data_IF_803412689090
#
_entry.id   IF_803412689090
#
_cell.length_a   1.000
_cell.length_b   1.000
_cell.length_c   1.000
_cell.angle_alpha   90.00
_cell.angle_beta   90.00
_cell.angle_gamma   90.00
#
_symmetry.space_group_name_H-M   'P 1'
#
loop_
_entity.id
_entity.type
_entity.pdbx_description
1 polymer ?
#
# COMPACT_ATOMS: atom_id res chain seq x y z
N UNK A 1 19.00 11.87 -63.69
CA UNK A 1 18.91 10.17 -62.81
C UNK A 1 17.87 9.61 -63.64
N UNK A 2 17.44 8.94 -64.47
CA UNK A 2 16.15 8.44 -64.74
C UNK A 2 15.24 7.52 -63.70
N UNK A 3 14.48 8.30 -64.17
CA UNK A 3 12.94 7.57 -63.28
C UNK A 3 12.77 6.08 -63.01
N UNK A 4 13.71 5.41 -64.01
CA UNK A 4 14.18 4.07 -63.67
C UNK A 4 14.87 3.77 -62.54
N UNK A 5 16.01 4.72 -61.81
CA UNK A 5 16.87 4.50 -61.14
C UNK A 5 16.18 4.77 -59.48
N UNK A 6 15.22 5.77 -59.63
CA UNK A 6 14.35 6.41 -58.52
C UNK A 6 13.48 4.98 -58.22
N UNK A 7 12.96 4.30 -59.18
CA UNK A 7 11.86 2.87 -58.46
C UNK A 7 12.62 1.90 -57.80
N UNK A 8 14.04 1.75 -58.34
CA UNK A 8 15.23 0.36 -57.98
C UNK A 8 15.55 0.76 -56.57
N UNK A 9 15.62 2.23 -56.10
CA UNK A 9 16.09 2.33 -55.02
C UNK A 9 14.81 2.54 -53.97
N UNK A 10 13.41 2.64 -54.36
CA UNK A 10 12.58 2.46 -53.43
C UNK A 10 11.94 1.31 -53.51
N UNK A 11 12.23 0.19 -54.28
CA UNK A 11 11.93 -1.05 -54.07
C UNK A 11 13.28 -2.07 -53.35
N UNK A 12 14.25 -1.38 -53.16
CA UNK A 12 15.48 -2.08 -52.29
C UNK A 12 15.06 -1.66 -50.99
N UNK A 13 14.92 0.13 -50.42
CA UNK A 13 14.34 0.33 -49.01
C UNK A 13 13.09 -0.57 -48.91
N UNK A 14 11.95 -0.75 -49.50
CA UNK A 14 11.13 -1.70 -48.98
C UNK A 14 11.10 -2.69 -48.91
N UNK A 15 12.57 -3.67 -49.36
CA UNK A 15 12.90 -5.05 -49.69
C UNK A 15 13.52 -5.05 -47.96
N UNK A 16 14.26 -4.01 -47.56
CA UNK A 16 15.24 -4.00 -46.11
C UNK A 16 13.86 -4.04 -45.08
N UNK A 17 12.98 -2.85 -45.55
CA UNK A 17 12.03 -3.07 -43.93
C UNK A 17 11.08 -4.15 -44.11
N UNK A 18 11.08 -4.76 -45.14
CA UNK A 18 9.84 -6.09 -44.65
C UNK A 18 11.29 -7.13 -44.09
N UNK A 19 12.54 -6.54 -43.73
CA UNK A 19 13.57 -7.96 -43.54
C UNK A 19 14.00 -8.07 -42.01
N UNK A 20 13.53 -6.76 -41.57
CA UNK A 20 13.71 -6.37 -40.33
C UNK A 20 12.94 -6.18 -39.54
N UNK A 21 11.46 -6.88 -39.64
CA UNK A 21 10.47 -7.22 -39.05
C UNK A 21 9.94 -8.53 -38.63
N UNK A 22 10.94 -9.44 -38.98
CA UNK A 22 10.42 -10.99 -38.59
C UNK A 22 12.00 -11.00 -37.18
N UNK A 23 12.39 -10.31 -36.43
CA UNK A 23 12.28 -10.73 -35.38
C UNK A 23 11.17 -10.97 -34.45
N UNK A 24 9.99 -11.34 -34.81
CA UNK A 24 9.23 -11.69 -33.45
C UNK A 24 10.12 -13.34 -32.85
N UNK A 25 10.37 -12.26 -31.71
CA UNK A 25 10.91 -13.31 -30.70
C UNK A 25 9.87 -14.59 -30.41
N UNK A 26 10.63 -15.79 -30.36
CA UNK A 26 9.79 -17.11 -29.95
C UNK A 26 8.67 -17.03 -28.52
N UNK A 27 7.15 -16.66 -28.96
CA UNK A 27 6.31 -16.71 -27.39
C UNK A 27 7.57 -18.03 -26.20
N UNK A 28 7.34 -16.92 -25.74
CA UNK A 28 7.62 -17.26 -23.95
C UNK A 28 7.07 -18.40 -23.56
N UNK A 29 7.47 -19.49 -23.50
CA UNK A 29 6.57 -20.52 -23.58
C UNK A 29 6.60 -20.82 -21.57
N UNK A 30 6.32 -20.25 -21.24
CA UNK A 30 6.32 -20.85 -19.74
C UNK A 30 5.12 -21.63 -19.55
N UNK A 31 5.93 -22.47 -18.97
CA UNK A 31 4.89 -24.35 -18.53
C UNK A 31 4.22 -23.76 -17.84
N UNK A 32 2.99 -24.10 -18.25
CA UNK A 32 1.79 -24.17 -17.13
C UNK A 32 2.05 -24.42 -16.03
N UNK A 33 2.72 -23.93 -14.60
CA UNK A 33 2.56 -24.46 -13.32
C UNK A 33 1.32 -24.82 -12.70
N UNK A 34 0.88 -25.85 -12.18
CA UNK A 34 -0.20 -26.49 -11.04
C UNK A 34 -0.24 -26.14 -10.15
N UNK A 35 -1.23 -25.03 -9.15
CA UNK A 35 -1.65 -25.30 -8.19
C UNK A 35 -0.93 -26.18 -6.83
N UNK A 36 -1.15 -27.14 -7.93
CA UNK A 36 -1.11 -28.87 -6.87
C UNK A 36 0.49 -28.89 -6.12
N UNK A 37 1.12 -28.21 -7.10
CA UNK A 37 2.56 -28.23 -7.28
C UNK A 37 3.52 -26.67 -6.06
N UNK A 38 2.72 -26.32 -5.90
CA UNK A 38 3.17 -25.14 -4.91
C UNK A 38 3.86 -25.66 -3.97
N UNK A 39 5.41 -25.42 -3.11
CA UNK A 39 5.96 -25.96 -2.39
C UNK A 39 5.41 -25.53 -0.64
N UNK A 40 5.56 -26.06 0.41
CA UNK A 40 5.15 -25.65 1.43
C UNK A 40 7.03 -24.93 1.71
N UNK A 41 7.15 -24.26 3.00
CA UNK A 41 8.46 -23.96 3.39
C UNK A 41 8.69 -24.89 3.70
N UNK A 42 10.44 -24.64 3.63
CA UNK A 42 11.55 -26.06 3.81
C UNK A 42 11.54 -26.00 5.53
N UNK A 43 11.47 -27.70 5.87
CA UNK A 43 11.27 -27.82 7.25
C UNK A 43 12.47 -26.82 8.16
N UNK A 44 13.82 -27.27 7.60
CA UNK A 44 15.17 -26.15 8.25
C UNK A 44 14.99 -25.31 7.69
N UNK A 45 14.99 -23.95 8.11
CA UNK A 45 14.83 -22.77 7.76
C UNK A 45 16.44 -21.70 8.26
N UNK A 46 16.86 -20.89 7.83
CA UNK A 46 18.26 -20.28 8.26
C UNK A 46 17.61 -19.39 9.32
N UNK A 47 18.61 -19.25 10.06
CA UNK A 47 18.25 -18.75 12.01
C UNK A 47 17.94 -16.77 11.52
N UNK A 48 18.47 -16.30 10.18
CA UNK A 48 18.33 -14.89 10.29
C UNK A 48 16.98 -14.77 9.15
N UNK A 49 16.18 -15.62 8.60
CA UNK A 49 15.32 -15.95 8.12
C UNK A 49 13.94 -16.89 8.62
N UNK A 50 14.52 -16.87 9.89
CA UNK A 50 13.31 -17.52 10.74
C UNK A 50 12.30 -16.37 11.48
N UNK A 51 11.33 -16.09 10.41
CA UNK A 51 10.32 -15.09 11.28
C UNK A 51 9.08 -15.19 11.40
N UNK A 52 9.13 -15.06 12.41
CA UNK A 52 7.27 -14.90 12.84
C UNK A 52 6.11 -13.96 12.27
N UNK A 53 5.11 -14.52 11.37
CA UNK A 53 4.59 -14.02 10.49
C UNK A 53 3.52 -13.26 11.07
N UNK A 54 3.26 -13.64 12.78
CA UNK A 54 2.24 -13.17 13.59
C UNK A 54 2.83 -11.71 14.13
N UNK A 55 4.09 -11.42 13.76
CA UNK A 55 4.89 -10.73 14.71
C UNK A 55 5.01 -8.96 13.88
N UNK A 56 4.97 -7.95 14.29
CA UNK A 56 5.21 -6.87 13.82
C UNK A 56 6.42 -6.23 14.00
N UNK A 57 7.05 -5.96 12.51
CA UNK A 57 8.69 -5.18 12.70
C UNK A 57 8.64 -3.70 12.48
N UNK A 58 9.36 -3.28 12.93
CA UNK A 58 9.92 -1.82 12.70
C UNK A 58 10.40 -1.94 10.72
N UNK A 59 10.26 -0.71 10.49
CA UNK A 59 11.35 -0.52 9.27
C UNK A 59 12.65 -1.01 9.33
N UNK A 60 12.96 -0.52 9.96
CA UNK A 60 14.50 -1.41 9.90
C UNK A 60 14.90 -2.79 10.01
N UNK A 61 14.06 -3.29 10.92
CA UNK A 61 13.49 -5.27 11.10
C UNK A 61 13.26 -5.26 9.92
N UNK A 62 12.50 -4.76 8.75
CA UNK A 62 12.02 -5.06 7.77
C UNK A 62 13.18 -5.18 6.63
N UNK A 63 14.63 -3.91 6.52
CA UNK A 63 15.14 -4.19 5.93
C UNK A 63 16.50 -4.97 6.08
N UNK A 64 16.58 -5.40 7.88
CA UNK A 64 17.59 -6.34 8.10
C UNK A 64 16.90 -8.11 7.20
N UNK A 65 15.67 -8.01 7.24
CA UNK A 65 15.03 -9.38 6.71
C UNK A 65 15.33 -9.40 5.20
N UNK A 66 15.01 -8.21 4.44
CA UNK A 66 15.96 -8.06 3.36
C UNK A 66 17.19 -8.10 2.98
N UNK A 67 18.11 -7.64 4.00
CA UNK A 67 19.46 -8.09 3.46
C UNK A 67 20.00 -9.46 3.99
N UNK A 68 19.07 -9.79 4.81
CA UNK A 68 19.27 -11.45 4.95
C UNK A 68 19.04 -12.35 3.98
N UNK A 69 17.54 -12.04 3.38
CA UNK A 69 17.28 -13.06 2.08
C UNK A 69 18.47 -12.61 1.03
N UNK A 70 19.23 -11.54 0.52
CA UNK A 70 19.81 -11.15 -0.25
C UNK A 70 21.38 -11.97 -0.01
N UNK A 71 21.67 -11.68 1.21
CA UNK A 71 22.93 -12.23 1.31
C UNK A 71 23.14 -13.86 1.56
N UNK A 72 21.68 -14.53 1.94
CA UNK A 72 22.00 -16.15 1.77
C UNK A 72 21.11 -16.42 0.01
N UNK A 73 20.72 -15.71 -0.50
CA UNK A 73 20.26 -16.15 -1.87
C UNK A 73 20.65 -15.12 -2.71
N UNK A 74 22.14 -14.95 -3.12
CA UNK A 74 22.35 -14.04 -3.85
C UNK A 74 23.06 -14.32 -5.34
N UNK A 75 22.66 -15.67 -5.75
CA UNK A 75 22.11 -16.21 -6.86
C UNK A 75 20.97 -15.54 -7.37
N UNK A 76 20.22 -15.52 -6.82
CA UNK A 76 18.96 -15.14 -7.43
C UNK A 76 18.29 -13.69 -6.60
N UNK A 77 19.02 -13.19 -6.29
CA UNK A 77 18.36 -11.58 -5.44
C UNK A 77 19.56 -10.95 -5.70
N UNK A 78 18.72 -9.60 -5.83
CA UNK A 78 19.61 -8.48 -5.67
C UNK A 78 18.93 -6.98 -5.04
N UNK A 79 19.37 -6.67 -3.62
CA UNK A 79 18.57 -5.96 -3.32
C UNK A 79 19.36 -4.22 -3.56
N UNK A 80 18.34 -3.29 -3.92
CA UNK A 80 18.89 -2.10 -4.15
C UNK A 80 17.74 -0.99 -3.74
N UNK A 81 18.04 -0.11 -3.28
CA UNK A 81 17.28 1.59 -3.38
C UNK A 81 17.11 2.14 -4.38
N UNK A 82 15.45 2.19 -4.91
CA UNK A 82 15.00 2.95 -6.05
C UNK A 82 14.48 4.15 -5.69
N UNK A 83 15.37 4.92 -4.69
CA UNK A 83 14.79 6.24 -3.86
C UNK A 83 14.85 6.50 -2.95
N UNK A 84 14.69 7.78 -1.94
CA UNK A 84 14.50 7.75 -0.68
C UNK A 84 13.14 9.04 -0.53
N UNK A 85 12.68 8.44 0.97
CA UNK A 85 11.68 9.57 1.15
C UNK A 85 12.31 10.64 1.94
N UNK A 86 11.33 11.51 2.18
CA UNK A 86 11.76 13.08 2.49
C UNK A 86 12.14 12.79 4.56
N UNK A 87 12.17 12.00 4.67
CA UNK A 87 12.64 11.73 6.06
C UNK A 87 14.03 11.01 5.79
N UNK A 88 14.49 10.34 4.57
CA UNK A 88 15.96 9.72 3.88
C UNK A 88 16.04 8.16 4.36
N UNK A 89 14.96 8.01 4.18
CA UNK A 89 14.82 6.32 4.12
C UNK A 89 14.74 5.45 2.85
N UNK A 90 15.74 4.60 2.64
CA UNK A 90 15.46 3.99 1.49
C UNK A 90 14.37 3.59 0.73
N UNK A 91 13.86 3.35 -0.53
CA UNK A 91 12.96 2.71 -0.95
C UNK A 91 13.31 1.03 -0.94
N UNK A 92 13.23 0.30 -0.73
CA UNK A 92 14.16 -0.91 -1.24
C UNK A 92 13.21 -1.64 -2.32
N UNK A 93 13.78 -2.11 -3.03
CA UNK A 93 13.27 -3.22 -4.06
C UNK A 93 14.53 -4.46 -3.70
N UNK A 94 13.64 -5.61 -3.35
CA UNK A 94 14.27 -6.92 -3.65
C UNK A 94 14.22 -7.72 -5.00
N UNK A 95 14.81 -7.80 -6.23
CA UNK A 95 14.73 -8.66 -7.01
C UNK A 95 14.97 -9.79 -7.12
N UNK A 96 14.34 -10.76 -7.64
CA UNK A 96 14.39 -12.08 -7.34
C UNK A 96 13.76 -12.54 -9.02
N UNK A 97 15.19 -13.27 -9.43
CA UNK A 97 15.10 -14.22 -10.72
C UNK A 97 16.21 -14.94 -10.88
N UNK A 98 16.56 -16.08 -11.94
CA UNK A 98 17.09 -16.42 -12.50
C UNK A 98 18.49 -15.48 -13.08
N UNK A 99 19.00 -15.52 -12.13
CA UNK A 99 20.34 -14.68 -13.19
C UNK A 99 21.10 -15.09 -14.67
N UNK A 100 20.88 -16.67 -14.33
CA UNK A 100 21.32 -16.98 -15.87
C UNK A 100 20.85 -16.75 -17.12
N UNK A 101 19.14 -16.55 -16.89
CA UNK A 101 18.56 -16.81 -18.01
C UNK A 101 18.70 -14.84 -18.20
N UNK A 102 18.43 -14.21 -19.66
CA UNK A 102 18.34 -13.01 -19.89
C UNK A 102 17.22 -12.25 -19.15
N UNK A 103 17.34 -11.40 -19.16
CA UNK A 103 15.74 -10.54 -18.46
C UNK A 103 14.85 -10.46 -19.34
N UNK A 104 15.20 -10.18 -20.97
CA UNK A 104 14.74 -9.65 -22.06
C UNK A 104 13.73 -11.01 -22.82
N UNK A 105 13.99 -12.14 -21.69
CA UNK A 105 13.78 -13.48 -22.08
C UNK A 105 12.67 -13.72 -21.00
N UNK A 106 12.37 -12.98 -20.19
CA UNK A 106 11.22 -13.31 -19.07
C UNK A 106 10.02 -11.89 -18.50
N UNK A 107 9.31 -12.42 -18.11
CA UNK A 107 8.36 -11.37 -18.07
C UNK A 107 8.26 -10.85 -16.55
N UNK A 108 8.65 -9.33 -16.58
CA UNK A 108 8.43 -8.16 -15.63
C UNK A 108 7.35 -8.23 -14.51
N UNK A 109 7.52 -9.07 -13.49
CA UNK A 109 6.41 -8.89 -12.34
C UNK A 109 6.57 -7.46 -11.15
N UNK A 110 5.69 -6.45 -10.71
CA UNK A 110 5.62 -5.91 -9.49
C UNK A 110 4.92 -6.45 -8.54
N UNK A 111 5.54 -6.44 -7.27
CA UNK A 111 4.77 -7.42 -5.98
C UNK A 111 5.13 -5.95 -5.26
N UNK A 112 4.23 -4.81 -5.24
CA UNK A 112 4.44 -3.59 -4.27
C UNK A 112 3.33 -3.61 -3.06
N UNK A 113 3.76 -3.05 -2.17
CA UNK A 113 3.07 -2.61 -1.04
C UNK A 113 2.94 -1.53 0.05
N UNK A 114 2.52 -1.23 0.45
CA UNK A 114 2.35 -0.28 1.85
C UNK A 114 2.36 1.27 1.28
N UNK A 115 2.10 1.59 -0.02
CA UNK A 115 1.82 2.69 -0.28
C UNK A 115 0.99 3.84 0.86
N UNK A 116 0.04 3.38 1.66
CA UNK A 116 -0.62 3.66 2.96
C UNK A 116 0.14 2.63 4.00
N UNK A 117 1.34 3.79 5.03
CA UNK A 117 1.69 3.62 5.73
C UNK A 117 1.51 2.64 6.90
N UNK A 118 -0.08 2.69 7.37
CA UNK A 118 -0.79 2.37 8.14
C UNK A 118 -1.28 0.78 7.80
N UNK A 119 -1.27 0.57 6.55
CA UNK A 119 -1.29 -0.71 6.18
C UNK A 119 -0.74 -1.75 6.23
N UNK A 120 -0.38 -2.45 7.55
CA UNK A 120 1.00 -3.21 7.85
C UNK A 120 0.98 -4.50 7.13
N UNK A 121 -0.39 -4.68 6.99
CA UNK A 121 -0.23 -6.75 6.66
C UNK A 121 0.28 -6.84 5.32
N UNK A 122 -0.42 -5.40 4.34
CA UNK A 122 0.42 -5.29 3.15
C UNK A 122 1.85 -5.95 2.99
N UNK A 123 2.53 -4.82 3.94
CA UNK A 123 3.86 -5.18 3.88
C UNK A 123 4.54 -6.50 4.17
N UNK A 124 3.86 -6.78 4.93
CA UNK A 124 3.80 -8.13 5.67
C UNK A 124 3.98 -9.53 4.22
N UNK A 125 2.46 -9.12 3.81
CA UNK A 125 2.63 -10.20 2.43
C UNK A 125 3.54 -9.85 1.31
N UNK A 126 3.79 -8.68 1.48
CA UNK A 126 4.89 -8.46 0.02
C UNK A 126 6.36 -9.43 0.76
N UNK A 127 6.91 -9.11 2.03
CA UNK A 127 7.89 -9.84 2.80
C UNK A 127 7.51 -11.50 2.51
N UNK A 128 6.31 -11.59 3.19
CA UNK A 128 6.14 -13.28 2.94
C UNK A 128 6.56 -14.10 1.41
N UNK A 129 6.24 -13.19 0.41
CA UNK A 129 6.43 -13.98 -1.04
C UNK A 129 7.70 -13.48 -1.32
N UNK A 130 8.66 -12.48 -1.03
CA UNK A 130 9.65 -12.73 -1.24
C UNK A 130 10.41 -13.70 -0.13
N UNK A 131 10.31 -13.70 0.94
CA UNK A 131 10.63 -15.03 1.49
C UNK A 131 10.36 -16.09 1.50
N UNK A 132 9.07 -16.24 0.74
CA UNK A 132 8.93 -18.24 0.32
C UNK A 132 9.70 -18.19 -0.96
N UNK A 133 9.65 -17.52 -1.67
CA UNK A 133 10.39 -17.21 -3.27
C UNK A 133 11.83 -17.66 -3.41
N UNK A 134 12.69 -16.85 -2.13
CA UNK A 134 13.88 -17.07 -1.74
C UNK A 134 14.33 -18.46 -1.13
N UNK A 135 13.42 -18.95 -0.15
CA UNK A 135 13.38 -20.34 0.69
C UNK A 135 13.22 -21.50 -0.18
N UNK A 136 12.10 -21.17 -0.83
CA UNK A 136 11.68 -22.48 -2.24
C UNK A 136 12.30 -22.65 -3.30
N UNK A 137 13.49 -21.72 -3.39
CA UNK A 137 14.31 -21.89 -4.79
C UNK A 137 14.92 -22.54 -5.37
N UNK A 138 15.25 -24.10 -4.42
CA UNK A 138 15.73 -25.02 -4.98
C UNK A 138 14.27 -26.24 -5.38
N UNK A 139 13.27 -25.83 -5.46
CA UNK A 139 12.25 -26.45 -5.28
C UNK A 139 11.84 -26.16 -7.19
N UNK A 140 11.13 -27.24 -7.81
CA UNK A 140 11.09 -27.35 -9.16
C UNK A 140 9.98 -26.50 -9.48
N UNK A 141 8.99 -25.96 -8.85
CA UNK A 141 7.72 -25.19 -9.06
C UNK A 141 8.33 -23.51 -9.09
N UNK A 142 9.01 -23.90 -7.82
CA UNK A 142 9.95 -21.65 -7.40
C UNK A 142 10.88 -21.91 -8.99
N UNK A 143 11.22 -23.12 -8.91
CA UNK A 143 12.39 -22.52 -9.88
C UNK A 143 12.35 -22.37 -11.32
N UNK A 144 11.00 -22.72 -12.20
CA UNK A 144 10.34 -22.82 -12.85
C UNK A 144 9.61 -21.54 -12.92
N UNK A 145 9.16 -20.80 -11.78
CA UNK A 145 8.95 -19.46 -11.90
C UNK A 145 10.10 -18.06 -11.88
N UNK A 146 10.90 -18.97 -11.18
CA UNK A 146 12.51 -17.81 -11.40
C UNK A 146 12.72 -17.51 -13.04
N UNK A 147 12.87 -19.07 -13.81
CA UNK A 147 13.55 -19.01 -15.20
C UNK A 147 12.18 -18.24 -15.60
N UNK A 148 11.16 -18.08 -15.73
CA UNK A 148 10.05 -17.70 -16.36
C UNK A 148 9.94 -15.81 -15.91
N UNK A 149 9.96 -15.55 -14.89
CA UNK A 149 9.82 -14.15 -14.35
C UNK A 149 10.92 -13.74 -13.92
N UNK A 150 11.34 -12.06 -14.01
CA UNK A 150 11.64 -11.37 -13.10
C UNK A 150 10.78 -10.47 -11.84
N UNK A 151 10.85 -11.03 -10.80
CA UNK A 151 9.93 -10.45 -9.89
C UNK A 151 10.49 -9.52 -9.05
N UNK A 152 10.12 -8.23 -8.96
CA UNK A 152 10.45 -7.12 -7.82
C UNK A 152 9.79 -6.87 -7.07
N UNK A 153 10.33 -7.14 -5.95
CA UNK A 153 9.30 -6.67 -4.34
C UNK A 153 9.57 -5.74 -4.09
N UNK A 154 9.01 -4.83 -3.81
CA UNK A 154 8.81 -2.96 -3.01
C UNK A 154 7.95 -3.47 -2.33
N UNK A 155 8.73 -3.70 -0.77
CA UNK A 155 7.62 -4.18 0.77
C UNK A 155 6.57 -2.99 1.03
N UNK A 156 7.49 -1.49 0.92
CA UNK A 156 6.94 -0.19 1.59
C UNK A 156 7.56 0.48 1.22
N UNK A 157 6.30 1.31 0.15
CA UNK A 157 6.57 2.40 -0.38
C UNK A 157 6.51 3.61 0.37
N UNK A 158 5.59 3.93 1.12
CA UNK A 158 5.86 4.98 2.80
C UNK A 158 6.52 4.29 3.86
N UNK A 159 7.88 4.13 3.71
CA UNK A 159 8.48 4.03 5.00
C UNK A 159 8.15 5.23 6.50
N UNK A 160 7.86 6.31 5.86
CA UNK A 160 7.90 6.92 7.06
C UNK A 160 6.68 7.19 7.75
N UNK A 161 5.45 6.62 6.84
CA UNK A 161 3.86 6.08 7.26
C UNK A 161 4.33 5.18 7.90
N UNK A 162 4.89 4.20 7.63
CA UNK A 162 5.03 2.81 8.44
C UNK A 162 5.30 2.90 9.51
N UNK A 163 6.83 3.38 9.40
CA UNK A 163 6.99 3.65 10.99
C UNK A 163 6.53 4.65 12.13
N UNK A 164 5.85 6.02 11.55
CA UNK A 164 4.81 6.54 12.38
C UNK A 164 3.28 5.31 12.79
N UNK A 165 3.13 4.74 12.12
CA UNK A 165 1.69 3.84 12.41
C UNK A 165 2.26 2.91 13.19
N UNK A 166 3.15 2.97 14.25
CA UNK A 166 3.02 2.47 15.56
C UNK A 166 2.89 3.24 16.35
N UNK A 167 2.36 4.31 16.18
CA UNK A 167 1.76 5.30 17.45
C UNK A 167 0.86 5.18 17.07
N UNK A 168 0.33 5.73 15.40
CA UNK A 168 -1.13 5.87 14.73
C UNK A 168 -1.12 5.49 13.80
N UNK A 169 -2.44 5.53 13.08
CA UNK A 169 -2.96 5.25 11.76
C UNK A 169 -2.83 5.86 11.15
N UNK A 170 -1.52 6.00 9.93
CA UNK A 170 -1.21 7.04 8.92
C UNK A 170 -1.26 6.53 7.53
N UNK A 171 -2.53 6.42 7.14
CA UNK A 171 -2.52 6.53 5.41
C UNK A 171 -2.07 7.56 4.54
N UNK A 172 -1.76 8.69 5.36
CA UNK A 172 -1.27 9.78 4.11
C UNK A 172 0.61 9.70 4.56
N UNK A 173 1.28 10.13 3.56
CA UNK A 173 2.53 10.46 3.28
C UNK A 173 2.98 11.74 4.35
N UNK A 174 3.98 11.39 5.33
CA UNK A 174 4.17 12.03 6.25
C UNK A 174 5.22 13.28 5.40
N UNK A 175 5.19 14.39 4.67
CA UNK A 175 5.52 15.99 4.38
C UNK A 175 6.15 16.24 5.41
N UNK A 176 6.98 16.88 5.81
CA UNK A 176 7.53 17.91 7.08
C UNK A 176 6.93 18.85 6.82
N UNK A 177 5.87 19.38 7.61
CA UNK A 177 5.29 20.79 7.98
C UNK A 177 5.15 21.10 9.35
N UNK A 178 5.00 22.74 9.25
CA UNK A 178 5.30 23.53 10.31
C UNK A 178 3.56 24.06 10.09
N UNK A 179 2.39 22.97 10.61
CA UNK A 179 1.40 23.30 10.92
C UNK A 179 0.58 24.28 11.88
N UNK A 180 1.38 24.67 13.14
CA UNK A 180 1.36 25.85 13.98
C UNK A 180 1.85 26.81 14.21
N UNK A 181 2.87 26.94 12.77
CA UNK A 181 3.72 28.43 11.93
C UNK A 181 5.01 28.30 12.88
N UNK A 182 5.19 27.64 13.81
CA UNK A 182 6.44 27.87 15.19
C UNK A 182 7.93 27.53 13.99
N UNK A 183 7.65 27.69 13.05
CA UNK A 183 9.15 26.93 11.97
C UNK A 183 10.03 26.02 12.45
N UNK A 184 9.17 24.72 13.31
CA UNK A 184 9.67 23.70 13.33
C UNK A 184 8.99 22.72 12.81
N UNK A 185 9.17 21.88 11.48
CA UNK A 185 8.25 20.35 11.49
C UNK A 185 7.66 19.75 12.48
N UNK A 186 6.74 19.42 12.70
CA UNK A 186 6.58 18.07 13.72
C UNK A 186 6.29 18.75 15.21
N UNK A 187 6.87 19.86 15.62
CA UNK A 187 6.65 19.94 16.58
C UNK A 187 5.93 19.62 17.76
N UNK A 188 5.08 19.45 17.35
CA UNK A 188 3.81 18.50 18.28
C UNK A 188 3.27 17.36 18.29
N UNK A 189 4.25 16.25 18.22
CA UNK A 189 3.45 14.99 17.87
C UNK A 189 2.65 14.56 19.09
N UNK A 190 1.49 13.81 18.01
CA UNK A 190 0.92 13.00 19.28
C UNK A 190 1.67 11.43 19.82
N UNK A 191 1.57 11.59 21.11
CA UNK A 191 2.05 10.97 22.07
C UNK A 191 1.42 10.37 22.92
N UNK A 192 1.24 9.07 23.30
CA UNK A 192 0.28 8.46 23.97
C UNK A 192 0.69 8.90 25.65
N UNK A 193 -0.38 8.62 26.25
CA UNK A 193 -0.30 9.54 27.60
C UNK A 193 -0.86 8.76 29.26
N UNK A 194 -2.05 7.89 28.42
CA UNK A 194 -2.73 7.17 29.63
C UNK A 194 -2.32 5.36 29.77
N UNK A 195 -1.55 5.00 28.82
CA UNK A 195 -1.04 3.79 28.77
C UNK A 195 -2.12 2.78 28.37
N UNK A 196 -2.83 3.48 27.66
CA UNK A 196 -3.97 2.28 26.57
C UNK A 196 -3.57 1.78 25.58
N UNK A 197 -2.24 2.37 25.15
CA UNK A 197 -1.50 2.06 23.92
C UNK A 197 -1.98 2.39 22.47
N UNK A 198 -3.50 3.38 22.70
CA UNK A 198 -3.65 4.36 21.74
C UNK A 198 -3.59 5.70 21.87
N UNK A 199 -3.99 6.36 20.76
CA UNK A 199 -3.52 8.45 20.46
C UNK A 199 -5.03 8.48 20.62
N UNK A 200 -5.58 8.95 21.46
CA UNK A 200 -6.85 9.97 21.89
C UNK A 200 -7.00 10.96 20.88
N UNK A 201 -8.54 11.11 20.23
CA UNK A 201 -9.06 12.66 19.94
C UNK A 201 -9.63 13.21 21.29
N UNK A 202 -9.21 14.24 21.77
CA UNK A 202 -9.56 14.73 23.00
C UNK A 202 -10.31 16.41 22.83
N UNK A 203 -12.19 15.92 23.77
CA UNK A 203 -13.22 16.50 23.81
C UNK A 203 -13.26 17.29 25.02
N UNK A 204 -13.19 18.37 25.23
CA UNK A 204 -13.62 18.81 26.46
C UNK A 204 -14.57 18.93 26.79
N UNK A 205 -15.67 19.06 28.04
CA UNK A 205 -16.57 18.59 29.10
C UNK A 205 -16.56 18.23 30.24
N UNK A 206 -17.76 18.38 30.49
CA UNK A 206 -18.09 17.74 31.95
C UNK A 206 -18.32 16.00 32.78
N UNK A 207 -17.97 15.25 33.42
CA UNK A 207 -18.08 14.10 33.89
C UNK A 207 -19.32 13.89 33.93
N UNK A 208 -20.07 14.14 33.72
CA UNK A 208 -21.79 13.95 33.47
C UNK A 208 -22.17 14.25 32.31
N UNK A 209 -21.75 14.53 31.44
CA UNK A 209 -22.03 14.78 30.20
C UNK A 209 -21.68 13.28 29.03
N UNK A 210 -23.22 13.32 28.33
CA UNK A 210 -22.76 11.68 27.55
C UNK A 210 -22.00 12.40 26.22
N UNK A 211 -21.19 11.21 26.58
CA UNK A 211 -19.92 11.64 25.70
C UNK A 211 -20.34 11.13 24.22
N UNK A 212 -20.23 12.67 23.33
CA UNK A 212 -20.35 12.29 22.16
C UNK A 212 -19.39 13.65 20.90
N UNK A 213 -18.99 13.11 19.79
CA UNK A 213 -18.45 14.24 19.49
C UNK A 213 -18.77 15.48 18.88
N UNK A 214 -20.22 15.48 19.34
CA UNK A 214 -20.82 17.10 19.29
C UNK A 214 -19.99 17.66 20.22
N UNK A 215 -19.36 17.17 21.07
CA UNK A 215 -18.55 17.67 22.76
C UNK A 215 -17.32 19.07 21.56
N UNK A 216 -17.18 19.98 22.13
CA UNK A 216 -15.84 20.72 21.56
C UNK A 216 -14.60 19.74 21.29
N UNK A 217 -14.30 19.87 20.40
CA UNK A 217 -12.85 19.41 20.11
C UNK A 217 -11.95 19.99 20.56
N UNK A 218 -11.25 19.58 21.11
CA UNK A 218 -10.05 20.08 21.84
C UNK A 218 -8.41 19.89 21.34
N UNK A 219 -8.06 18.70 20.81
CA UNK A 219 -7.10 18.20 20.16
C UNK A 219 -6.48 16.86 20.15
N UNK A 220 -5.69 16.65 20.11
CA UNK A 220 -5.11 15.38 20.00
C UNK A 220 -4.31 14.94 21.26
N UNK A 221 -3.88 13.78 21.67
CA UNK A 221 -3.34 13.37 22.83
C UNK A 221 -1.99 13.95 22.31
N UNK A 222 -1.15 14.41 23.25
CA UNK A 222 -0.02 14.89 23.08
C UNK A 222 0.68 15.61 24.47
N UNK A 223 1.90 15.36 24.67
CA UNK A 223 2.69 16.35 26.42
C UNK A 223 2.54 17.41 25.66
N UNK A 224 2.11 18.58 24.77
CA UNK A 224 2.30 19.49 24.47
C UNK A 224 4.01 19.73 24.31
N UNK A 225 4.45 19.93 23.58
CA UNK A 225 5.93 19.40 23.04
C UNK A 225 6.61 20.27 22.88
N UNK A 226 5.96 21.65 22.03
CA UNK A 226 6.41 22.73 22.00
C UNK A 226 5.84 24.26 22.94
N UNK A 227 5.38 23.59 23.98
CA UNK A 227 4.77 24.30 25.25
C UNK A 227 3.86 25.65 24.69
N UNK A 228 2.92 25.62 23.39
CA UNK A 228 1.97 26.69 23.15
C UNK A 228 0.56 26.78 23.68
N UNK A 229 0.15 25.69 24.48
CA UNK A 229 -1.00 25.04 25.18
C UNK A 229 -1.89 24.65 24.42
N UNK A 230 -1.43 24.18 22.95
CA UNK A 230 -2.31 23.17 22.24
C UNK A 230 -1.68 22.38 21.75
N UNK A 231 -2.68 20.83 22.13
CA UNK A 231 -1.99 19.83 22.40
C UNK A 231 -2.20 19.28 20.81
N UNK A 232 -1.19 18.58 20.22
CA UNK A 232 -0.84 17.84 19.08
C UNK A 232 -1.33 18.56 17.57
N UNK A 233 -0.81 19.92 18.13
CA UNK A 233 -1.43 21.05 16.67
C UNK A 233 -0.10 20.65 15.31
N UNK A 234 0.54 20.62 15.39
CA UNK A 234 1.72 20.13 14.22
C UNK A 234 2.52 18.33 14.43
N UNK A 235 1.62 17.88 13.95
CA UNK A 235 1.48 15.92 13.97
C UNK A 235 2.42 16.12 12.77
N UNK A 236 2.97 14.36 13.46
CA UNK A 236 3.31 13.76 11.73
C UNK A 236 2.15 13.18 11.56
N UNK A 237 0.69 13.67 11.39
CA UNK A 237 0.09 13.05 10.45
C UNK A 237 -0.45 13.96 9.12
N UNK A 238 0.20 14.75 9.10
CA UNK A 238 -0.25 15.62 7.60
C UNK A 238 0.43 15.44 6.43
N UNK A 239 -0.23 15.12 5.28
CA UNK A 239 0.46 14.83 4.13
C UNK A 239 -0.03 14.50 2.92
N UNK A 240 0.14 13.81 1.93
CA UNK A 240 -0.77 13.27 0.77
C UNK A 240 -0.83 12.27 1.07
N UNK A 241 -2.03 12.02 0.42
CA UNK A 241 -2.01 9.88 -0.45
C UNK A 241 -1.54 10.19 -1.36
N UNK A 242 -0.58 9.26 -1.31
CA UNK A 242 0.31 8.81 -2.33
C UNK A 242 -0.24 8.33 -3.60
N UNK A 243 -1.33 7.28 -3.26
CA UNK A 243 -2.00 6.77 -4.07
C UNK A 243 -3.31 7.72 -4.80
N UNK A 244 -3.19 9.24 -4.57
CA UNK A 244 -4.19 10.14 -5.36
C UNK A 244 -3.06 11.05 -6.28
N UNK A 245 -1.80 10.35 -6.80
CA UNK A 245 -0.75 11.36 -6.70
C UNK A 245 -0.33 10.76 -8.16
N UNK A 246 -0.63 9.83 -8.62
CA UNK A 246 -0.09 9.35 -10.16
C UNK A 246 -0.29 10.34 -11.20
N UNK A 247 0.70 10.40 -12.25
CA UNK A 247 0.47 11.08 -13.43
C UNK A 247 -0.16 10.51 -14.16
N UNK A 248 -1.58 9.97 -13.91
CA UNK A 248 -2.55 9.58 -14.41
C UNK A 248 -3.95 9.55 -14.42
N UNK A 249 -4.64 10.54 -15.33
CA UNK A 249 -6.11 11.06 -14.78
C UNK A 249 -5.92 11.99 -13.44
N UNK A 250 -4.91 12.24 -12.90
CA UNK A 250 -4.69 13.43 -12.06
C UNK A 250 -5.82 14.80 -12.18
N UNK A 251 -6.04 15.07 -10.81
CA UNK A 251 -7.34 16.30 -10.72
C UNK A 251 -7.99 16.08 -11.57
N UNK A 252 -8.96 14.82 -11.95
CA UNK A 252 -10.26 14.55 -12.43
C UNK A 252 -11.40 15.15 -11.59
N UNK A 253 -11.50 16.34 -11.49
CA UNK A 253 -12.70 17.11 -10.96
C UNK A 253 -14.27 16.66 -11.69
N UNK A 254 -14.23 15.97 -12.65
CA UNK A 254 -15.30 15.33 -13.45
C UNK A 254 -15.65 14.02 -12.81
N UNK A 255 -15.45 13.28 -11.97
CA UNK A 255 -15.83 12.03 -10.90
C UNK A 255 -16.18 12.46 -9.65
N UNK A 256 -17.41 12.33 -9.45
CA UNK A 256 -18.10 12.13 -7.94
C UNK A 256 -17.16 10.93 -6.96
N UNK A 257 -16.34 11.11 -6.70
CA UNK A 257 -15.63 10.16 -5.33
C UNK A 257 -16.39 10.84 -4.07
N UNK A 258 -16.76 9.66 -3.05
CA UNK A 258 -16.92 9.85 -1.99
C UNK A 258 -16.17 10.74 -1.43
N UNK A 259 -14.95 10.47 -1.48
CA UNK A 259 -13.42 11.03 -0.95
C UNK A 259 -13.20 12.21 -2.05
N UNK A 260 -13.77 13.28 -1.88
CA UNK A 260 -12.61 14.49 -2.36
C UNK A 260 -11.53 14.80 -2.58
N UNK A 261 -10.77 14.48 -3.66
CA UNK A 261 -9.58 14.45 -4.13
C UNK A 261 -9.34 15.86 -3.63
N UNK A 262 -8.97 16.74 -2.69
CA UNK A 262 -8.51 18.23 -2.97
C UNK A 262 -7.28 18.50 -2.92
N UNK A 263 -7.15 18.75 -4.55
CA UNK A 263 -6.34 19.51 -4.84
C UNK A 263 -5.77 20.77 -3.86
N UNK A 264 -4.40 20.52 -3.56
CA UNK A 264 -3.95 21.76 -2.77
C UNK A 264 -4.18 21.86 -1.17
N UNK A 265 -4.86 20.26 -0.98
CA UNK A 265 -4.73 20.33 0.74
C UNK A 265 -3.70 19.61 1.05
N UNK A 266 -3.20 19.37 2.22
CA UNK A 266 -2.52 18.27 3.23
C UNK A 266 -3.33 18.04 3.63
N UNK A 267 -4.38 17.10 3.58
CA UNK A 267 -5.05 16.21 4.35
C UNK A 267 -5.17 15.05 4.24
N UNK A 268 -5.94 14.13 4.92
CA UNK A 268 -6.60 12.46 5.23
C UNK A 268 -6.10 12.41 3.35
N UNK A 269 -6.80 12.61 2.39
CA UNK A 269 -7.13 12.62 1.07
C UNK A 269 -6.83 13.30 -0.09
N UNK A 270 -5.94 13.75 0.39
CA UNK A 270 -4.86 15.29 -0.48
C UNK A 270 -3.99 14.19 -1.75
N UNK A 271 -4.77 15.07 -2.72
CA UNK A 271 -3.87 14.45 -4.00
C UNK A 271 -2.71 15.07 -4.21
N UNK A 272 -2.42 16.33 -3.05
CA UNK A 272 -0.90 17.43 -3.40
C UNK A 272 -1.89 18.37 -4.58
N UNK A 273 -0.42 19.08 -4.56
CA UNK A 273 -0.53 20.62 -5.63
C UNK A 273 -0.47 20.37 -7.35
N UNK A 274 0.37 19.01 -7.37
CA UNK A 274 0.57 18.79 -8.82
C UNK A 274 1.04 16.84 -9.09
N UNK A 275 0.91 16.33 -9.97
CA UNK A 275 0.66 15.28 -9.78
C UNK A 275 2.40 14.31 -9.38
N UNK A 276 2.74 13.54 -8.86
CA UNK A 276 3.91 13.16 -8.24
C UNK A 276 4.72 14.19 -7.25
N UNK A 277 4.08 14.78 -6.45
CA UNK A 277 5.30 15.70 -5.89
C UNK A 277 5.70 14.72 -4.94
N UNK A 278 5.48 13.96 -4.70
CA UNK A 278 6.10 12.90 -3.41
C UNK A 278 7.54 12.71 -4.02
N UNK A 279 8.96 12.35 -3.23
CA UNK A 279 9.49 11.57 -4.05
C UNK A 279 9.44 10.22 -3.71
N UNK A 280 9.28 9.46 -3.04
CA UNK A 280 8.58 8.07 -3.31
C UNK A 280 8.04 7.64 -4.40
N UNK A 281 6.86 8.62 -4.83
CA UNK A 281 5.63 8.29 -6.15
C UNK A 281 6.81 8.51 -7.19
N UNK A 282 7.48 9.76 -7.54
CA UNK A 282 8.53 10.05 -8.59
C UNK A 282 9.58 8.81 -8.68
N UNK A 283 10.15 8.37 -8.09
CA UNK A 283 10.74 7.48 -7.74
C UNK A 283 9.91 5.79 -8.51
N UNK A 284 8.75 5.51 -7.76
CA UNK A 284 8.07 4.29 -8.81
C UNK A 284 7.44 4.41 -9.64
N UNK A 285 7.19 5.58 -10.08
CA UNK A 285 7.30 6.14 -11.79
C UNK A 285 8.72 6.38 -12.53
N UNK A 286 9.38 6.60 -12.02
CA UNK A 286 10.85 6.16 -12.64
C UNK A 286 11.31 4.72 -12.83
N UNK A 287 11.11 4.02 -11.66
CA UNK A 287 11.03 2.55 -11.49
C UNK A 287 10.04 1.91 -12.75
N UNK A 288 8.90 2.21 -12.73
CA UNK A 288 7.76 1.71 -14.12
C UNK A 288 8.49 2.18 -15.21
N UNK A 289 8.92 3.24 -15.34
CA UNK A 289 9.84 3.53 -16.70
C UNK A 289 10.63 2.71 -17.23
N UNK A 290 11.42 2.69 -16.23
CA UNK A 290 12.86 1.52 -16.72
C UNK A 290 12.99 0.32 -16.46
N UNK A 291 11.96 -0.51 -15.63
CA UNK A 291 11.39 -1.33 -15.50
C UNK A 291 10.63 -2.18 -17.09
N UNK A 292 10.61 -2.73 -17.80
CA UNK A 292 9.70 -3.69 -18.36
C UNK A 292 8.77 -4.52 -17.66
N UNK A 293 8.13 -3.94 -16.97
CA UNK A 293 6.44 -5.00 -16.32
C UNK A 293 5.63 -5.38 -17.18
N UNK A 294 5.49 -6.31 -17.00
CA UNK A 294 3.92 -6.77 -17.55
C UNK A 294 2.59 -7.03 -16.97
N UNK A 295 2.90 -7.06 -15.44
CA UNK A 295 1.86 -7.59 -14.32
C UNK A 295 2.47 -6.55 -13.09
N UNK A 296 1.53 -6.28 -12.80
CA UNK A 296 2.03 -5.72 -11.30
C UNK A 296 0.75 -5.79 -10.10
N UNK A 297 0.71 -6.09 -9.03
CA UNK A 297 -0.29 -5.89 -7.91
C UNK A 297 0.41 -4.97 -6.36
N UNK A 298 -0.52 -4.03 -6.64
CA UNK A 298 -0.42 -3.34 -4.93
C UNK A 298 -1.04 -3.71 -3.96
N UNK A 299 -0.55 -3.99 -3.01
CA UNK A 299 -1.05 -4.57 -1.98
C UNK A 299 -1.61 -3.90 -0.90
N UNK A 300 -2.43 -3.72 -0.13
CA UNK A 300 -3.55 -3.04 0.41
C UNK A 300 -4.27 -3.91 1.83
N UNK A 301 -4.83 -2.79 2.78
CA UNK A 301 -5.66 -3.03 3.70
C UNK A 301 -6.61 -2.21 3.93
N UNK A 302 -7.80 -2.87 3.86
CA UNK A 302 -9.13 -2.15 4.07
C UNK A 302 -10.91 -2.72 4.12
N UNK A 303 -10.49 -3.53 3.18
CA UNK A 303 -11.07 -4.70 2.80
C UNK A 303 -10.76 -6.10 2.08
N UNK A 304 -11.43 -7.10 1.89
CA UNK A 304 -11.16 -8.58 1.55
C UNK A 304 -11.66 -8.89 0.25
N UNK A 305 -10.71 -8.22 -0.93
CA UNK A 305 -10.81 -8.43 -2.24
C UNK A 305 -9.64 -8.31 -3.27
N UNK A 306 -9.76 -8.36 -4.57
CA UNK A 306 -8.59 -7.94 -5.65
C UNK A 306 -9.81 -6.82 -6.82
N UNK A 307 -8.76 -6.03 -6.37
CA UNK A 307 -9.31 -4.71 -7.45
C UNK A 307 -8.77 -4.61 -8.79
N UNK A 308 -9.08 -4.57 -10.02
CA UNK A 308 -8.76 -4.22 -11.10
C UNK A 308 -9.14 -3.00 -11.74
N UNK A 309 -8.52 -2.45 -12.79
CA UNK A 309 -9.05 -1.04 -13.33
C UNK A 309 -10.15 -1.09 -14.17
N UNK A 310 -10.61 0.31 -13.76
CA UNK A 310 -10.41 1.30 -14.16
C UNK A 310 -11.03 2.00 -12.24
N UNK A 311 -10.28 2.58 -11.67
CA UNK A 311 -10.57 3.38 -10.28
C UNK A 311 -11.43 4.59 -11.26
N UNK A 312 -10.81 5.46 -12.27
CA UNK A 312 -11.78 6.75 -12.19
C UNK A 312 -12.92 6.90 -13.11
N UNK A 313 -13.62 5.60 -13.60
CA UNK A 313 -14.16 5.45 -14.45
C UNK A 313 -15.18 3.81 -14.77
N UNK A 314 -16.03 3.94 -15.06
CA UNK A 314 -16.62 2.34 -15.24
C UNK A 314 -16.27 2.03 -16.57
N UNK A 315 -15.95 0.54 -16.86
CA UNK A 315 -15.79 -0.29 -17.93
C UNK A 315 -16.77 0.28 -19.12
N UNK A 316 -16.16 0.35 -20.52
CA UNK A 316 -16.89 0.53 -21.60
C UNK A 316 -16.64 -0.11 -22.88
N UNK A 317 -17.22 -1.94 -23.56
CA UNK A 317 -17.07 -2.38 -24.08
C UNK A 317 -16.78 -2.03 -25.42
N UNK A 318 -17.12 -0.43 -25.58
CA UNK A 318 -16.57 0.52 -26.78
C UNK A 318 -15.41 1.20 -27.05
N UNK A 319 -14.88 1.01 -25.92
CA UNK A 319 -13.34 2.35 -25.54
C UNK A 319 -12.25 1.11 -25.95
N UNK A 320 -11.16 1.30 -27.03
CA UNK A 320 -10.25 0.48 -27.09
C UNK A 320 -9.42 0.39 -25.64
N UNK A 321 -9.29 1.32 -25.53
CA UNK A 321 -8.40 1.08 -23.46
C UNK A 321 -9.07 0.31 -22.83
N UNK A 322 -10.13 -0.29 -23.25
CA UNK A 322 -10.64 -1.47 -22.25
C UNK A 322 -10.43 -2.69 -22.48
N UNK A 323 -9.88 -3.18 -23.58
CA UNK A 323 -9.97 -4.56 -24.38
C UNK A 323 -9.30 -5.60 -23.33
N UNK A 324 -8.06 -5.10 -22.19
CA UNK A 324 -7.70 -6.06 -21.74
C UNK A 324 -8.52 -5.91 -20.46
N UNK A 325 -9.40 -5.40 -19.82
CA UNK A 325 -10.00 -5.34 -18.15
C UNK A 325 -10.77 -6.44 -18.63
N UNK A 326 -11.86 -7.06 -19.53
CA UNK A 326 -12.03 -8.86 -19.13
C UNK A 326 -11.22 -9.58 -18.88
N UNK A 327 -9.93 -10.05 -19.45
CA UNK A 327 -9.25 -10.58 -18.97
C UNK A 327 -8.44 -10.24 -17.43
N UNK A 328 -8.28 -9.13 -16.75
CA UNK A 328 -7.81 -8.78 -15.66
C UNK A 328 -9.04 -8.97 -14.55
N UNK A 329 -9.98 -9.18 -15.14
CA UNK A 329 -11.51 -8.60 -14.31
C UNK A 329 -11.46 -10.61 -14.10
N UNK A 330 -11.18 -11.52 -15.22
CA UNK A 330 -11.20 -13.27 -14.69
C UNK A 330 -10.02 -13.44 -13.86
N UNK A 331 -8.68 -12.76 -13.76
CA UNK A 331 -8.03 -13.12 -13.12
C UNK A 331 -7.71 -12.67 -11.72
N UNK A 332 -8.37 -11.78 -11.74
CA UNK A 332 -8.71 -11.03 -10.13
C UNK A 332 -10.15 -11.65 -9.35
N UNK A 333 -10.78 -12.32 -10.16
CA UNK A 333 -11.78 -13.48 -9.86
C UNK A 333 -11.47 -14.87 -9.48
N UNK A 334 -10.23 -15.57 -9.87
CA UNK A 334 -9.22 -16.53 -9.67
C UNK A 334 -8.24 -16.20 -8.53
N UNK A 335 -7.75 -15.20 -8.62
CA UNK A 335 -6.89 -14.85 -7.16
C UNK A 335 -7.59 -14.49 -5.94
N UNK A 336 -8.83 -13.87 -6.17
CA UNK A 336 -9.88 -13.98 -4.98
C UNK A 336 -10.68 -15.58 -4.69
N UNK A 337 -10.36 -16.20 -5.77
CA UNK A 337 -11.12 -17.83 -5.10
C UNK A 337 -9.68 -18.62 -4.66
N UNK A 338 -8.59 -18.44 -5.13
CA UNK A 338 -7.50 -18.72 -4.24
C UNK A 338 -7.26 -18.22 -3.24
N UNK A 339 -7.23 -17.29 -3.07
CA UNK A 339 -7.57 -16.63 -1.25
C UNK A 339 -7.86 -16.95 -0.37
N UNK A 340 -9.33 -17.31 -0.82
CA UNK A 340 -10.38 -17.36 -0.11
C UNK A 340 -10.70 -19.39 0.04
N UNK A 341 -9.82 -20.22 -0.74
CA UNK A 341 -10.06 -21.80 -0.77
C UNK A 341 -8.46 -21.70 0.64
N UNK A 342 -7.41 -21.11 0.31
CA UNK A 342 -6.74 -20.61 1.34
C UNK A 342 -7.02 -20.23 2.91
N UNK A 343 -7.47 -19.19 2.83
CA UNK A 343 -7.86 -18.97 4.19
C UNK A 343 -9.29 -19.31 5.42
N UNK A 344 -9.92 -19.64 4.47
CA UNK A 344 -11.68 -19.59 4.59
C UNK A 344 -12.21 -18.54 4.66
N UNK A 345 -11.47 -17.77 4.39
CA UNK A 345 -12.37 -16.36 4.30
C UNK A 345 -12.97 -15.49 3.37
N UNK A 346 -14.19 -15.38 3.38
CA UNK A 346 -14.60 -14.52 1.79
C UNK A 346 -13.48 -13.75 1.38
N UNK A 347 -13.60 -13.50 0.08
CA UNK A 347 -12.83 -12.62 -0.76
C UNK A 347 -13.55 -12.40 -2.09
N UNK A 348 -13.19 -11.35 -2.57
CA UNK A 348 -14.16 -11.06 -3.73
C UNK A 348 -13.05 -10.01 -4.52
N UNK A 349 -13.54 -10.03 -5.59
CA UNK A 349 -12.78 -8.91 -7.27
C UNK A 349 -14.33 -8.07 -7.65
N UNK A 350 -13.77 -6.99 -8.25
CA UNK A 350 -14.47 -5.95 -8.51
C UNK A 350 -13.79 -5.27 -9.49
N UNK A 351 -13.97 -4.14 -10.14
CA UNK A 351 -13.39 -3.19 -10.63
C UNK A 351 -13.36 -2.17 -9.77
N UNK A 352 -12.37 -1.14 -9.61
CA UNK A 352 -12.11 -0.38 -8.44
C UNK A 352 -13.05 0.95 -8.15
N UNK A 353 -13.32 0.94 -9.30
CA UNK A 353 -14.58 2.21 -9.68
C UNK A 353 -15.73 1.70 -9.18
N UNK A 354 -16.24 0.29 -9.04
CA UNK A 354 -17.31 -0.14 -8.54
C UNK A 354 -17.36 0.08 -6.71
N UNK A 355 -15.97 -0.49 -5.88
CA UNK A 355 -15.69 0.13 -4.89
C UNK A 355 -16.48 1.49 -4.46
N UNK A 356 -15.81 2.30 -5.17
CA UNK A 356 -15.68 3.91 -5.18
C UNK A 356 -14.62 4.29 -6.59
N UNK A 357 -15.33 5.85 -7.07
CA UNK A 357 -14.34 5.97 -7.68
C UNK A 357 -13.51 7.06 -7.63
N UNK A 358 -11.85 7.07 -7.89
CA UNK A 358 -10.90 7.57 -7.54
C UNK A 358 -9.87 8.17 -9.14
N UNK A 359 -9.07 8.69 -8.51
CA UNK A 359 -8.39 9.26 -9.82
C UNK A 359 -6.94 9.28 -9.48
N UNK A 360 -5.87 9.27 -9.98
CA UNK A 360 -4.56 9.07 -10.31
C UNK A 360 -3.68 8.02 -9.30
N UNK A 361 -4.77 6.48 -9.07
CA UNK A 361 -3.97 5.53 -8.79
C UNK A 361 -3.00 4.85 -9.32
N UNK A 362 -1.91 3.99 -8.41
CA UNK A 362 -1.12 3.16 -8.85
C UNK A 362 -1.58 2.22 -10.24
N UNK A 363 -2.65 1.54 -10.07
CA UNK A 363 -3.33 0.45 -11.22
C UNK A 363 -3.60 1.14 -12.39
N UNK A 364 -4.55 2.24 -12.30
CA UNK A 364 -4.77 3.19 -13.06
C UNK A 364 -3.21 3.77 -14.19
N UNK A 365 -2.44 4.18 -13.24
CA UNK A 365 -0.97 4.53 -14.01
C UNK A 365 -0.46 3.22 -14.38
N UNK A 366 -0.57 2.16 -13.87
CA UNK A 366 0.12 1.17 -14.85
C UNK A 366 -0.07 0.92 -15.69
N UNK A 367 -1.41 0.58 -15.48
CA UNK A 367 -2.69 0.19 -16.96
C UNK A 367 -2.68 1.42 -17.65
N UNK A 368 -2.94 2.51 -17.80
CA UNK A 368 -3.27 3.45 -18.31
C UNK A 368 -1.80 3.82 -19.17
N UNK A 369 -0.68 4.13 -18.35
CA UNK A 369 0.60 4.39 -19.15
C UNK A 369 1.46 3.18 -19.88
N UNK A 370 1.36 2.12 -19.74
CA UNK A 370 2.38 1.27 -19.82
C UNK A 370 1.35 0.07 -20.60
N UNK A 371 0.31 0.13 -20.17
CA UNK A 371 -0.78 -1.19 -20.76
C UNK A 371 -0.24 -2.52 -19.50
N UNK A 372 0.56 -2.56 -18.39
CA UNK A 372 0.30 -3.57 -17.91
C UNK A 372 -0.51 -3.82 -16.69
N UNK A 373 -0.97 -5.12 -16.99
CA UNK A 373 -1.86 -5.96 -16.06
C UNK A 373 -1.61 -5.19 -14.72
N UNK A 374 -2.76 -5.05 -14.03
CA UNK A 374 -2.38 -4.60 -12.89
C UNK A 374 -3.41 -4.53 -11.62
N UNK A 375 -3.49 -5.01 -10.34
CA UNK A 375 -3.98 -5.10 -9.77
C UNK A 375 -4.01 -4.41 -8.59
N UNK A 376 -4.90 -4.47 -7.18
CA UNK A 376 -4.69 -4.26 -5.99
C UNK A 376 -5.27 -5.44 -5.41
N UNK A 377 -4.94 -6.03 -4.39
CA UNK A 377 -5.53 -7.14 -3.22
C UNK A 377 -5.25 -6.24 -1.57
N UNK A 378 -6.61 -6.05 -1.21
CA UNK A 378 -6.53 -5.88 -0.14
C UNK A 378 -6.56 -6.57 0.90
N UNK A 379 -5.73 -7.08 1.36
CA UNK A 379 -5.63 -8.55 2.51
C UNK A 379 -5.84 -8.60 3.46
N UNK A 380 -6.64 -7.60 3.96
CA UNK A 380 -6.93 -7.61 5.46
C UNK A 380 -8.19 -6.73 5.45
N UNK A 381 -9.74 -7.78 6.42
CA UNK A 381 -10.40 -6.70 6.95
C UNK A 381 -10.63 -6.99 8.06
N UNK A 382 -10.90 -6.54 9.35
CA UNK A 382 -11.46 -6.94 11.03
C UNK A 382 -12.24 -7.95 10.83
N UNK A 383 -13.30 -7.56 9.64
CA UNK A 383 -14.86 -8.19 9.44
C UNK A 383 -14.45 -9.88 8.98
N UNK A 384 -15.61 -10.86 9.16
CA UNK A 384 -15.65 -11.68 9.08
C UNK A 384 -16.80 -11.47 8.16
N UNK A 385 -16.11 -12.17 6.63
CA UNK A 385 -17.14 -12.45 5.47
C UNK A 385 -17.76 -13.40 5.48
N UNK A 386 -18.36 -14.10 6.65
CA UNK A 386 -19.28 -15.40 6.48
C UNK A 386 -20.31 -15.38 5.45
N UNK A 387 -20.67 -14.45 5.64
CA UNK A 387 -22.12 -14.00 4.74
C UNK A 387 -22.33 -14.15 3.41
N UNK A 388 -21.14 -14.00 2.19
CA UNK A 388 -20.93 -13.85 0.77
C UNK A 388 -21.17 -12.48 0.54
N UNK A 389 -21.54 -11.21 1.77
CA UNK A 389 -21.41 -10.38 1.13
C UNK A 389 -20.31 -9.16 1.44
N UNK A 390 -20.39 -8.83 -0.02
CA UNK A 390 -19.14 -7.93 0.54
C UNK A 390 -19.32 -6.30 1.60
N UNK A 391 -20.33 -6.12 2.05
CA UNK A 391 -20.01 -5.02 3.03
C UNK A 391 -20.04 -5.92 4.19
N UNK A 392 -19.64 -6.97 4.40
CA UNK A 392 -19.40 -7.84 5.75
C UNK A 392 -18.33 -7.60 5.97
N UNK A 393 -17.62 -7.34 4.70
CA UNK A 393 -16.12 -7.48 4.60
C UNK A 393 -14.77 -5.96 4.59
N UNK A 394 -15.76 -4.74 4.59
CA UNK A 394 -15.47 -3.58 4.75
C UNK A 394 -15.20 -3.36 6.65
N UNK A 395 -14.50 -2.53 6.73
CA UNK A 395 -13.75 -2.43 8.13
C UNK A 395 -14.70 -1.65 8.79
N UNK A 396 -15.86 -0.72 7.88
CA UNK A 396 -17.07 0.32 8.51
C UNK A 396 -17.65 -0.54 9.51
N UNK A 397 -18.51 -1.56 9.10
CA UNK A 397 -18.96 -2.86 9.55
C UNK A 397 -19.05 -3.55 10.73
N UNK A 398 -17.60 -3.45 10.79
CA UNK A 398 -16.66 -4.27 11.96
C UNK A 398 -15.99 -3.89 13.14
N UNK A 399 -16.31 -2.55 13.25
CA UNK A 399 -15.66 -1.81 14.03
C UNK A 399 -15.74 -2.68 15.83
N UNK A 400 -14.50 -2.53 16.20
CA UNK A 400 -14.97 -2.72 17.71
C UNK A 400 -15.23 -1.49 18.34
N UNK A 401 -15.85 -1.74 19.32
CA UNK A 401 -16.66 -1.14 20.34
C UNK A 401 -15.05 0.47 20.39
N UNK A 402 -16.41 1.81 20.11
CA UNK A 402 -15.55 2.91 20.71
C UNK A 402 -15.58 3.13 22.04
N UNK A 403 -14.08 3.77 22.18
CA UNK A 403 -13.95 4.07 23.99
C UNK A 403 -13.81 5.45 24.18
N UNK A 404 -14.93 5.80 25.26
CA UNK A 404 -14.48 7.00 25.63
C UNK A 404 -14.36 6.89 27.54
N UNK A 405 -13.18 7.68 27.58
CA UNK A 405 -12.53 7.85 29.08
C UNK A 405 -12.42 9.50 29.42
N UNK A 406 -13.20 9.99 30.74
CA UNK A 406 -12.79 11.28 31.04
C UNK A 406 -11.61 11.31 31.94
N UNK A 407 -10.96 12.19 32.03
CA UNK A 407 -9.99 12.78 32.69
C UNK A 407 -10.51 13.90 33.26
N UNK A 408 -10.88 14.54 34.85
CA UNK A 408 -10.54 15.26 35.42
C UNK A 408 -9.82 16.31 35.34
N UNK A 409 -9.97 17.14 36.35
CA UNK A 409 -8.63 18.20 35.98
C UNK A 409 -7.53 17.73 36.90
N UNK A 410 -7.76 16.95 38.16
CA UNK A 410 -6.54 16.26 38.70
C UNK A 410 -6.19 15.23 37.93
N UNK A 411 -7.10 14.54 37.47
CA UNK A 411 -6.34 13.30 36.48
C UNK A 411 -5.81 13.79 35.32
N UNK A 412 -5.77 14.78 34.61
CA UNK A 412 -4.97 15.46 33.59
C UNK A 412 -3.83 15.83 34.36
N UNK A 413 -3.57 16.54 35.55
CA UNK A 413 -2.82 16.70 36.38
C UNK A 413 -1.35 15.34 36.61
N UNK A 414 -2.13 14.55 37.37
CA UNK A 414 -1.44 13.72 37.96
C UNK A 414 -1.07 12.28 37.33
N UNK A 415 -2.27 12.06 36.20
CA UNK A 415 -1.92 11.31 35.37
C UNK A 415 -1.54 11.29 33.95
N UNK A 416 -2.05 12.30 33.55
CA UNK A 416 -1.27 12.74 32.17
C UNK A 416 -0.01 13.81 32.47
N UNK A 417 0.37 13.98 32.50
CA UNK A 417 1.35 15.20 33.41
C UNK A 417 1.08 16.63 32.82
N UNK A 418 -0.28 17.02 32.34
CA UNK A 418 -0.67 18.09 31.38
C UNK A 418 -1.13 19.09 32.35
N UNK A 419 -0.49 20.65 32.51
CA UNK A 419 -1.44 21.28 33.68
C UNK A 419 -2.54 21.96 32.63
N UNK A 420 -3.72 21.70 33.54
CA UNK A 420 -5.12 21.86 32.85
C UNK A 420 -5.36 23.04 33.30
N UNK A 421 -4.35 24.07 33.68
CA UNK A 421 -4.40 25.39 33.59
C UNK A 421 -4.00 26.59 32.22
N UNK A 422 -3.17 25.98 31.73
CA UNK A 422 -2.18 26.29 30.60
C UNK A 422 -2.77 25.68 29.23
N UNK A 423 -2.99 24.41 29.42
CA UNK A 423 -3.68 23.83 27.70
C UNK A 423 -4.85 24.28 27.16
N UNK A 424 -5.26 24.89 26.20
CA UNK A 424 -6.23 25.28 25.08
C UNK A 424 -7.01 24.36 24.23
N UNK A 425 -7.85 24.67 23.65
CA UNK A 425 -8.17 24.44 22.18
C UNK A 425 -7.54 25.28 20.98
N UNK A 426 -7.10 24.57 19.67
CA UNK A 426 -6.88 25.85 18.59
C UNK A 426 -7.03 26.72 18.43
N UNK A 427 -8.51 27.53 18.98
CA UNK A 427 -9.03 28.98 19.65
C UNK A 427 -8.43 29.43 20.64
N UNK A 428 -8.09 28.74 21.46
CA UNK A 428 -7.28 29.35 22.58
C UNK A 428 -7.97 29.28 23.54
N UNK A 429 -9.33 28.61 23.78
CA UNK A 429 -10.01 28.24 24.66
C UNK A 429 -10.01 27.26 25.87
N UNK A 430 -9.02 27.27 27.31
CA UNK A 430 -9.34 26.42 28.35
C UNK A 430 -10.12 25.72 28.34
N UNK A 431 -9.85 24.98 29.00
CA UNK A 431 -11.12 24.27 30.50
C UNK A 431 -11.38 24.84 31.72
N UNK A 432 -13.27 25.00 31.73
CA UNK A 432 -13.64 25.69 32.91
C UNK A 432 -13.20 24.87 34.03
N UNK A 433 -13.85 25.56 35.63
CA UNK A 433 -12.85 24.90 36.70
C UNK A 433 -14.15 23.66 36.81
N UNK A 434 -15.05 23.22 36.01
CA UNK A 434 -15.96 22.22 36.31
C UNK A 434 -15.71 21.15 35.13
N UNK A 435 -14.65 21.33 34.50
CA UNK A 435 -14.82 20.92 32.71
C UNK A 435 -13.42 19.42 32.91
N UNK A 436 -13.20 19.09 32.63
CA UNK A 436 -11.97 17.71 31.93
C UNK A 436 -11.53 17.63 30.30
N UNK A 437 -11.33 16.23 30.46
CA UNK A 437 -11.09 16.10 28.74
C UNK A 437 -11.76 14.56 29.06
N UNK A 438 -12.33 14.36 27.37
CA UNK A 438 -12.65 13.15 27.16
C UNK A 438 -12.29 12.35 25.91
N UNK A 439 -11.25 11.61 26.35
CA UNK A 439 -10.38 10.37 25.08
C UNK A 439 -11.14 9.90 24.50
N UNK A 440 -11.42 10.10 23.21
CA UNK A 440 -12.15 9.40 22.09
C UNK A 440 -11.02 8.39 21.54
N UNK A 441 -10.88 7.14 21.81
CA UNK A 441 -10.02 5.81 21.25
C UNK A 441 -11.27 5.81 20.04
N UNK A 442 -10.95 5.71 18.77
CA UNK A 442 -11.38 5.21 17.36
C UNK A 442 -10.64 4.15 17.17
N UNK A 443 -11.86 3.12 16.85
CA UNK A 443 -11.48 1.69 16.43
C UNK A 443 -10.23 1.59 15.12
N UNK A 444 -10.50 2.90 14.56
CA UNK A 444 -9.60 3.20 13.01
C UNK A 444 -8.37 2.97 13.77
N UNK A 445 -8.03 3.33 14.62
CA UNK A 445 -6.82 3.31 15.75
C UNK A 445 -6.26 1.65 15.70
N UNK A 446 -6.93 0.98 15.96
CA UNK A 446 -6.75 -0.45 16.57
C UNK A 446 -6.94 -1.35 15.42
N UNK A 447 -7.47 -1.36 14.08
CA UNK A 447 -7.60 -1.98 13.38
C UNK A 447 -5.78 -1.82 12.34
N UNK A 448 -4.94 -0.92 12.65
CA UNK A 448 -3.99 -0.64 12.00
C UNK A 448 -2.63 -1.22 12.66
N UNK A 449 -2.67 -0.84 13.77
CA UNK A 449 -1.49 -1.24 15.03
C UNK A 449 -1.96 -2.61 15.55
N UNK A 450 -3.05 -3.37 15.29
CA UNK A 450 -2.79 -4.83 15.85
C UNK A 450 -2.51 -5.60 14.50
N UNK A 451 -1.21 -6.97 15.23
CA UNK A 451 -1.31 -8.20 14.24
C UNK A 451 -2.38 -8.90 14.18
N UNK A 452 -3.48 -8.94 12.96
CA UNK A 452 -4.10 -10.05 13.08
C UNK A 452 -3.46 -11.25 13.70
N UNK A 453 -4.44 -12.45 14.93
CA UNK A 453 -4.18 -13.33 15.28
C UNK A 453 -3.76 -14.51 14.13
N UNK A 454 -4.56 -14.08 12.93
CA UNK A 454 -4.02 -15.09 11.81
C UNK A 454 -3.29 -14.01 10.52
N UNK A 455 -2.26 -13.72 10.69
CA UNK A 455 -1.56 -13.12 9.74
C UNK A 455 -0.86 -13.83 8.78
N UNK A 456 0.12 -14.95 9.64
CA UNK A 456 0.23 -15.66 8.85
C UNK A 456 -0.64 -16.56 7.93
N UNK A 457 -1.95 -16.66 8.06
CA UNK A 457 -2.86 -17.70 6.88
C UNK A 457 -2.79 -16.77 6.34
N UNK A 458 -3.12 -15.23 6.31
CA UNK A 458 -3.22 -14.20 5.11
C UNK A 458 -2.32 -13.60 4.42
N UNK A 459 -0.80 -13.73 4.79
CA UNK A 459 0.09 -13.52 3.96
C UNK A 459 0.19 -14.90 3.38
N UNK A 460 0.17 -16.13 3.65
CA UNK A 460 0.00 -17.05 2.87
C UNK A 460 -0.96 -16.90 1.79
N UNK A 461 -2.44 -16.52 1.85
CA UNK A 461 -3.35 -16.73 0.98
C UNK A 461 -3.13 -15.63 -0.25
N UNK A 462 -2.59 -14.41 0.16
CA UNK A 462 -1.55 -13.54 -0.69
C UNK A 462 -0.73 -14.25 -1.33
N UNK A 463 -0.08 -14.75 -1.22
CA UNK A 463 1.00 -15.14 -2.16
C UNK A 463 0.05 -16.38 -3.03
N UNK A 464 -0.82 -17.33 -2.50
CA UNK A 464 -1.55 -17.65 -3.72
C UNK A 464 -2.24 -16.98 -4.20
N UNK A 465 -2.65 -16.22 -3.87
CA UNK A 465 -3.57 -15.00 -4.85
C UNK A 465 -2.52 -14.15 -5.89
N UNK A 466 -0.85 -14.15 -5.63
CA UNK A 466 -0.60 -13.75 -6.54
C UNK A 466 0.06 -15.17 -7.68
N UNK A 467 0.46 -15.77 -6.86
CA UNK A 467 1.03 -17.41 -7.71
C UNK A 467 0.15 -17.28 -9.10
N UNK A 468 -1.27 -17.16 -8.50
CA UNK A 468 -2.61 -17.58 -9.27
C UNK A 468 -2.73 -16.84 -10.43
N UNK A 469 -2.17 -15.34 -9.93
CA UNK A 469 -2.02 -14.45 -11.01
C UNK A 469 -0.70 -14.54 -12.42
N UNK A 470 0.11 -14.89 -12.00
CA UNK A 470 1.21 -15.53 -12.32
C UNK A 470 0.86 -16.77 -13.52
N UNK A 471 0.28 -17.45 -12.63
CA UNK A 471 -0.06 -19.16 -13.61
C UNK A 471 -1.65 -18.58 -14.44
N UNK A 472 -1.97 -17.21 -14.73
CA UNK A 472 -3.60 -16.92 -15.25
C UNK A 472 -2.85 -15.72 -16.50
N UNK A 473 -1.48 -15.08 -16.43
CA UNK A 473 -1.26 -14.57 -17.28
C UNK A 473 -0.37 -15.28 -18.66
N UNK A 474 -1.22 -14.41 -19.90
CA UNK A 474 -0.30 -15.29 -21.26
C UNK A 474 0.82 -15.29 -21.31
N UNK A 475 1.74 -16.50 -21.34
CA UNK A 475 2.66 -16.50 -21.71
C UNK A 475 3.22 -16.07 -23.04
N UNK A 476 3.71 -14.76 -22.94
CA UNK A 476 4.07 -13.77 -24.09
C UNK A 476 4.57 -14.50 -25.50
#
# INVERSE_FOLDING_TARGET
MNTLTKRLMCLGLAALLILGLTACGSPKQAARLSIDARPDAPAEIPAALDIDWNARYTFAELEAQLAAMAEQYPDITELYSIGTTWQERDLWCLEITNEKIPSEEKTGIGVFANIHGGERESAASAMYTAWWLTLCSDDAYVKGLLDAYTIYVIPVINPDGYEQSFVINTRPYLRPQDANGNNIPFSDPYTELDGDGFIATLYRGKADDTPSRDLPLFGMESPDWDENGVLGDDPRTSGIDMNRTFDYQWNRYDIETKDTQQVGNVNWTSAGTAPATEPEIRALQQFLYTHELDVLVSLHTGIQCVLYPWCYRAYDAENPDDAEIPFMKATASKMAQAFQDYTGRGFYSMSSNEDYPTAAELIDYAYGRYNIHAYTIEVYSPGKSDSGDISDCKWENTMPETKWVFYSRDEIRDTLGLDPDAITDKDGVGLAADEGLWFYTSSTNQMVNRAPEEQDVMVRGCRDAILTMLESEPSG
#
